data_IF_923920834339
#
_entry.id   IF_923920834339
#
_cell.length_a   1.000
_cell.length_b   1.000
_cell.length_c   1.000
_cell.angle_alpha   90.00
_cell.angle_beta   90.00
_cell.angle_gamma   90.00
#
_symmetry.space_group_name_H-M   'P 1'
#
loop_
_entity.id
_entity.type
_entity.pdbx_description
1 polymer ?
#
# COMPACT_ATOMS: atom_id res chain seq x y z
N UNK A 1 10.20 26.25 -11.93
CA UNK A 1 8.65 25.79 -11.97
C UNK A 1 8.32 24.31 -12.11
N UNK A 2 7.20 24.09 -11.40
CA UNK A 2 7.22 22.63 -10.78
C UNK A 2 6.49 22.43 -12.44
N UNK A 3 6.58 21.20 -13.19
CA UNK A 3 5.86 20.52 -14.74
C UNK A 3 5.50 19.19 -14.37
N UNK A 4 4.04 18.53 -14.53
CA UNK A 4 3.62 17.60 -14.01
C UNK A 4 4.15 16.85 -16.13
N UNK A 5 4.85 15.47 -15.70
CA UNK A 5 5.47 15.42 -16.92
C UNK A 5 4.28 13.92 -17.14
N UNK A 6 4.19 13.20 -16.18
CA UNK A 6 3.71 12.03 -16.43
C UNK A 6 2.34 11.85 -15.21
N UNK A 7 1.45 11.38 -15.85
CA UNK A 7 0.79 10.84 -15.08
C UNK A 7 -0.23 9.45 -15.57
N UNK A 8 -0.10 8.80 -14.50
CA UNK A 8 -0.28 6.86 -14.17
C UNK A 8 -1.20 6.28 -13.49
N UNK A 9 -2.20 5.55 -13.47
CA UNK A 9 -3.27 4.93 -12.42
C UNK A 9 -2.11 3.39 -12.75
N UNK A 10 -2.02 2.72 -11.67
CA UNK A 10 -2.12 1.01 -11.91
C UNK A 10 -2.33 0.86 -10.54
N UNK A 11 -2.53 -0.35 -10.07
CA UNK A 11 -3.52 -1.62 -9.46
C UNK A 11 -2.18 -2.46 -9.26
N UNK A 12 -2.16 -2.98 -7.76
CA UNK A 12 -0.96 -4.01 -7.20
C UNK A 12 -2.13 -4.91 -6.73
N UNK A 13 -1.65 -5.97 -7.14
CA UNK A 13 -2.53 -7.24 -5.96
C UNK A 13 -1.49 -7.73 -5.41
N UNK A 14 -1.31 -8.18 -3.83
CA UNK A 14 -0.48 -8.73 -2.77
C UNK A 14 -1.09 -9.72 -2.08
N UNK A 15 -0.57 -11.02 -2.21
CA UNK A 15 -1.01 -12.02 -1.17
C UNK A 15 -0.05 -12.17 0.41
N UNK A 16 -0.86 -11.92 1.43
CA UNK A 16 -0.21 -12.07 2.51
C UNK A 16 -1.23 -13.00 3.54
N UNK A 17 -0.42 -13.58 5.21
CA UNK A 17 -1.10 -14.44 5.53
C UNK A 17 -0.95 -13.81 7.12
N UNK A 18 -1.65 -13.41 7.61
CA UNK A 18 -1.64 -13.09 9.13
C UNK A 18 -2.34 -14.21 10.55
N UNK A 19 -0.96 -14.74 11.12
CA UNK A 19 -1.40 -15.48 12.31
C UNK A 19 -2.09 -15.01 13.88
N UNK A 20 -3.37 -15.18 13.58
CA UNK A 20 -3.54 -14.84 14.89
C UNK A 20 -3.02 -15.47 16.09
N UNK A 21 -2.75 -14.88 17.38
CA UNK A 21 -2.19 -15.98 18.39
C UNK A 21 -3.66 -16.95 18.78
N UNK A 22 -4.74 -17.05 18.62
CA UNK A 22 -5.82 -17.69 19.18
C UNK A 22 -6.69 -18.27 18.09
N UNK A 23 -7.27 -19.09 17.52
CA UNK A 23 -8.64 -19.31 16.75
C UNK A 23 -9.92 -18.25 17.16
N UNK A 24 -10.16 -17.53 15.78
CA UNK A 24 -11.02 -16.45 16.59
C UNK A 24 -12.81 -17.41 16.02
N UNK A 25 -13.35 -16.91 17.02
CA UNK A 25 -15.07 -17.41 16.81
C UNK A 25 -15.07 -16.78 15.46
N UNK A 26 -14.80 -15.37 14.96
CA UNK A 26 -15.16 -14.67 14.12
C UNK A 26 -14.09 -13.33 14.03
N UNK A 27 -14.01 -12.93 12.57
CA UNK A 27 -13.60 -11.32 12.78
C UNK A 27 -14.80 -10.68 12.78
N UNK A 28 -14.44 -9.31 13.23
CA UNK A 28 -15.57 -8.07 13.42
C UNK A 28 -15.16 -7.08 12.54
N UNK A 29 -13.46 -6.77 12.11
CA UNK A 29 -13.65 -5.68 12.01
C UNK A 29 -12.33 -5.75 11.60
N UNK A 30 -11.44 -5.38 10.49
CA UNK A 30 -10.29 -4.90 10.08
C UNK A 30 -9.97 -3.57 9.61
N UNK A 31 -9.32 -2.58 10.45
CA UNK A 31 -8.91 -1.44 10.53
C UNK A 31 -7.65 -1.38 9.70
N UNK A 32 -7.64 -0.93 8.89
CA UNK A 32 -6.35 -0.31 7.78
C UNK A 32 -6.00 0.89 7.84
N UNK A 33 -4.53 1.46 8.05
CA UNK A 33 -3.68 2.43 7.90
C UNK A 33 -2.85 2.50 6.81
N UNK A 34 -3.05 3.09 6.13
CA UNK A 34 -1.76 3.32 5.31
C UNK A 34 -1.00 4.41 6.13
N UNK A 35 0.46 4.34 6.19
CA UNK A 35 1.21 5.24 7.51
C UNK A 35 2.18 5.92 6.52
N UNK A 36 2.88 5.36 5.14
CA UNK A 36 3.91 5.68 4.48
C UNK A 36 3.88 5.00 3.20
N UNK A 37 4.22 6.10 2.04
CA UNK A 37 4.49 5.43 0.82
C UNK A 37 6.02 6.33 0.47
N UNK A 38 7.03 5.46 0.28
CA UNK A 38 8.35 6.01 -0.16
C UNK A 38 8.72 6.11 -1.57
N UNK A 39 8.74 6.55 -2.54
CA UNK A 39 8.98 6.42 -3.89
C UNK A 39 10.95 6.78 -4.10
N UNK A 40 11.20 5.73 -5.05
CA UNK A 40 12.20 6.33 -5.72
C UNK A 40 12.27 6.04 -7.49
N UNK A 41 12.67 7.19 -7.87
CA UNK A 41 12.20 7.57 -9.62
C UNK A 41 13.70 6.96 -9.94
N UNK A 42 13.54 5.49 -10.69
CA UNK A 42 14.69 5.28 -11.61
C UNK A 42 14.19 5.95 -13.32
N UNK A 43 15.36 5.48 -14.45
CA UNK A 43 14.95 5.66 -15.70
C UNK A 43 13.65 5.01 -15.73
N UNK A 44 12.85 5.45 -16.37
CA UNK A 44 11.30 4.93 -17.06
C UNK A 44 10.30 4.13 -15.67
N UNK A 45 11.28 4.49 -14.73
CA UNK A 45 10.48 3.45 -13.57
C UNK A 45 10.30 4.25 -12.26
N UNK A 46 9.47 4.19 -11.69
CA UNK A 46 9.27 4.59 -10.26
C UNK A 46 8.89 3.23 -9.37
N UNK A 47 9.89 3.06 -8.29
CA UNK A 47 9.50 2.02 -7.40
C UNK A 47 8.84 2.87 -6.24
N UNK A 48 8.49 1.57 -5.71
CA UNK A 48 7.15 2.22 -4.54
C UNK A 48 7.73 1.38 -3.36
N UNK A 49 7.31 2.08 -2.12
CA UNK A 49 7.32 1.00 -0.63
C UNK A 49 6.42 1.54 -0.04
N UNK A 50 5.06 0.75 0.44
CA UNK A 50 3.83 1.17 0.69
C UNK A 50 3.80 0.36 2.28
N UNK A 51 3.92 1.01 3.12
CA UNK A 51 3.62 0.47 4.76
C UNK A 51 2.20 0.57 4.98
N UNK A 52 2.04 -0.24 5.19
CA UNK A 52 0.05 -0.64 5.90
C UNK A 52 0.20 -0.94 7.35
N UNK A 53 -0.48 -0.89 8.33
CA UNK A 53 -0.75 -1.38 8.93
C UNK A 53 -2.03 -1.53 9.28
N UNK A 54 -2.35 -2.55 9.84
CA UNK A 54 -3.59 -2.84 10.40
C UNK A 54 -3.95 -3.77 11.34
N UNK A 55 -5.44 -3.46 12.28
CA UNK A 55 -5.83 -4.04 13.25
C UNK A 55 -6.47 -4.44 13.15
N UNK A 56 -6.57 -5.93 13.68
CA UNK A 56 -7.66 -7.26 13.42
C UNK A 56 -8.55 -7.10 14.68
N UNK A 57 -9.32 -6.95 14.78
CA UNK A 57 -10.71 -6.81 15.41
C UNK A 57 -11.50 -8.32 15.57
N UNK A 58 -11.32 -9.55 16.39
CA UNK A 58 -12.13 -10.20 16.48
C UNK A 58 -12.39 -10.92 17.88
N UNK A 59 -13.17 -12.05 17.92
CA UNK A 59 -13.87 -12.58 19.21
C UNK A 59 -13.18 -14.37 19.43
N UNK A 60 -12.82 -14.25 20.35
CA UNK A 60 -12.27 -15.36 20.87
C UNK A 60 -12.67 -15.59 22.48
N UNK A 61 -12.93 -16.93 22.91
CA UNK A 61 -14.04 -17.39 24.11
C UNK A 61 -14.66 -16.55 24.49
N UNK A 62 -15.89 -15.91 23.53
CA UNK A 62 -16.54 -14.72 23.76
C UNK A 62 -16.14 -13.30 24.17
N UNK A 63 -15.03 -13.10 24.45
CA UNK A 63 -14.01 -11.82 24.29
C UNK A 63 -13.58 -11.54 23.01
N UNK A 64 -13.68 -9.58 22.94
CA UNK A 64 -13.37 -9.04 21.92
C UNK A 64 -11.44 -8.63 22.24
N UNK A 65 -10.71 -9.03 21.25
CA UNK A 65 -9.24 -8.76 21.09
C UNK A 65 -8.90 -8.28 20.06
N UNK A 66 -8.09 -7.62 20.04
CA UNK A 66 -7.26 -6.57 18.99
C UNK A 66 -6.03 -7.07 18.48
N UNK A 67 -5.74 -7.35 17.65
CA UNK A 67 -4.08 -7.26 17.47
C UNK A 67 -3.74 -6.82 15.82
N UNK A 68 -2.62 -6.68 16.22
CA UNK A 68 -2.24 -5.25 15.21
C UNK A 68 -0.92 -6.10 14.41
N UNK A 69 -1.32 -5.89 13.16
CA UNK A 69 0.21 -5.98 11.79
C UNK A 69 0.91 -4.72 11.65
N UNK A 70 1.94 -4.87 10.86
CA UNK A 70 2.15 -4.31 9.98
C UNK A 70 3.20 -4.84 8.72
N UNK A 71 3.01 -4.82 7.71
CA UNK A 71 3.30 -4.85 6.09
C UNK A 71 3.99 -4.27 5.24
N UNK A 72 5.17 -4.12 4.84
CA UNK A 72 5.69 -2.95 3.67
C UNK A 72 5.41 -4.06 2.31
N UNK A 73 4.81 -3.39 1.66
CA UNK A 73 4.04 -3.52 -0.11
C UNK A 73 5.40 -2.98 -0.88
N UNK A 74 6.08 -3.45 -1.85
CA UNK A 74 7.38 -2.69 -2.90
C UNK A 74 6.22 -3.38 -4.25
N UNK A 75 6.35 -2.11 -4.88
CA UNK A 75 6.72 -2.72 -6.38
C UNK A 75 7.02 -1.53 -7.13
N UNK A 76 7.10 -1.64 -8.47
CA UNK A 76 7.21 -0.49 -9.81
C UNK A 76 6.10 -0.40 -10.92
N UNK A 77 6.58 0.74 -10.74
CA UNK A 77 5.61 1.63 -12.14
C UNK A 77 6.05 2.05 -13.09
N UNK A 78 5.83 1.17 -14.52
CA UNK A 78 6.47 1.49 -15.52
C UNK A 78 5.57 3.46 -15.72
N UNK A 79 7.01 4.57 -16.25
CA UNK A 79 6.45 5.77 -16.58
C UNK A 79 7.65 6.65 -16.95
N UNK A 80 7.37 6.09 -18.43
CA UNK A 80 8.40 6.24 -19.26
C UNK A 80 9.06 7.99 -19.66
N UNK A 81 9.76 8.25 -19.76
CA UNK A 81 10.48 9.26 -19.52
C UNK A 81 10.78 9.93 -17.63
N UNK A 82 10.08 8.85 -16.80
CA UNK A 82 11.12 9.28 -15.45
C UNK A 82 12.40 9.57 -15.47
N UNK A 83 13.30 10.30 -14.90
CA UNK A 83 14.52 10.46 -13.95
C UNK A 83 14.56 10.33 -12.86
N UNK A 84 15.79 10.59 -12.48
CA UNK A 84 16.54 10.37 -10.85
C UNK A 84 16.40 11.65 -10.71
N UNK A 85 15.65 12.59 -9.24
CA UNK A 85 15.64 13.83 -9.20
C UNK A 85 13.73 13.95 -9.25
N UNK A 86 13.30 13.63 -10.16
CA UNK A 86 11.85 13.80 -10.40
C UNK A 86 11.06 13.78 -8.83
N UNK A 87 9.83 14.78 -8.56
CA UNK A 87 9.27 14.70 -7.42
C UNK A 87 7.88 13.77 -8.14
N UNK A 88 7.40 12.60 -7.00
CA UNK A 88 6.62 11.86 -7.11
C UNK A 88 5.27 12.22 -6.34
N UNK A 89 4.25 12.72 -6.95
CA UNK A 89 2.91 12.51 -5.55
C UNK A 89 2.25 11.44 -6.04
N UNK A 90 1.38 11.03 -5.17
CA UNK A 90 0.61 9.74 -5.14
C UNK A 90 -0.52 10.17 -4.39
N UNK A 91 -2.01 9.71 -4.86
CA UNK A 91 -2.55 9.11 -4.07
C UNK A 91 -2.93 7.69 -3.79
N UNK A 92 -2.98 6.41 -2.80
CA UNK A 92 -3.37 5.36 -2.92
C UNK A 92 -4.44 5.02 -2.28
N UNK A 93 -4.99 4.40 -2.77
CA UNK A 93 -6.27 3.35 -2.05
C UNK A 93 -5.93 2.09 -1.52
N UNK A 94 -6.22 1.60 -0.32
CA UNK A 94 -6.05 0.15 -0.30
C UNK A 94 -7.24 -0.55 -0.33
N UNK A 95 -7.49 -1.77 -0.46
CA UNK A 95 -9.24 -3.15 0.13
C UNK A 95 -8.25 -3.68 -0.21
N UNK A 96 -8.65 -4.41 1.02
CA UNK A 96 -8.12 -5.51 1.67
C UNK A 96 -9.76 -6.87 1.31
N UNK A 97 -8.88 -7.84 0.56
CA UNK A 97 -10.35 -9.55 0.65
C UNK A 97 -9.84 -10.25 1.38
N UNK A 98 -10.38 -11.00 2.17
CA UNK A 98 -9.87 -11.66 3.28
C UNK A 98 -10.89 -13.15 3.27
N UNK A 99 -10.01 -14.25 3.76
CA UNK A 99 -10.96 -15.34 4.21
C UNK A 99 -10.06 -16.24 5.24
N UNK A 100 -11.19 -16.53 6.37
CA UNK A 100 -10.12 -16.88 7.59
C UNK A 100 -10.11 -18.61 7.48
N UNK A 101 -9.23 -19.00 8.26
CA UNK A 101 -9.16 -20.77 8.31
C UNK A 101 -8.09 -20.86 9.34
N UNK A 102 -8.62 -21.80 10.49
CA UNK A 102 -8.08 -21.59 11.73
C UNK A 102 -7.74 -20.69 12.11
N UNK A 103 -6.12 -20.50 12.88
CA UNK A 103 -5.63 -19.50 13.46
C UNK A 103 -4.65 -18.18 12.25
N UNK A 104 -5.60 -18.59 11.20
CA UNK A 104 -4.77 -17.37 9.84
C UNK A 104 -6.03 -16.79 9.61
N UNK A 105 -5.74 -15.51 9.26
CA UNK A 105 -6.78 -14.66 7.79
C UNK A 105 -5.25 -15.29 6.76
N UNK A 106 -5.80 -15.13 5.54
CA UNK A 106 -5.25 -15.11 4.07
C UNK A 106 -6.29 -13.78 3.53
N UNK A 107 -5.04 -13.13 2.94
CA UNK A 107 -5.59 -11.37 2.37
C UNK A 107 -5.10 -11.49 1.13
N UNK A 108 -5.73 -10.99 0.46
CA UNK A 108 -5.54 -10.39 -0.85
C UNK A 108 -5.28 -8.69 -0.37
N UNK A 109 -4.56 -8.13 -0.71
CA UNK A 109 -4.27 -6.58 -0.69
C UNK A 109 -4.16 -6.10 -1.94
N UNK A 110 -5.62 -5.24 -2.36
CA UNK A 110 -5.54 -4.57 -3.37
C UNK A 110 -4.54 -3.21 -3.10
N UNK A 111 -3.65 -2.72 -4.18
CA UNK A 111 -3.57 -1.29 -3.88
C UNK A 111 -3.79 -0.14 -5.10
N UNK A 112 -4.18 0.69 -5.19
CA UNK A 112 -4.90 1.54 -6.06
C UNK A 112 -3.71 2.32 -6.22
N UNK A 113 -2.99 2.85 -7.12
CA UNK A 113 -2.01 4.08 -6.96
C UNK A 113 -2.41 5.06 -8.53
N UNK A 114 -2.62 6.34 -8.02
CA UNK A 114 -2.85 7.15 -8.81
C UNK A 114 -1.31 8.88 -8.99
N UNK A 115 -0.73 8.35 -9.54
CA UNK A 115 0.71 8.95 -9.31
C UNK A 115 0.72 9.86 -10.79
N UNK A 116 1.07 10.91 -9.85
CA UNK A 116 1.79 12.17 -10.69
C UNK A 116 3.52 12.46 -11.06
N UNK A 117 3.86 12.45 -11.82
CA UNK A 117 5.70 12.84 -11.64
C UNK A 117 6.01 14.57 -12.05
N UNK A 118 6.87 15.20 -11.82
CA UNK A 118 6.83 16.47 -11.27
C UNK A 118 8.17 16.84 -11.67
N UNK A 119 8.63 17.51 -12.06
CA UNK A 119 9.79 17.85 -12.90
C UNK A 119 10.03 19.12 -12.56
N UNK A 120 11.15 20.32 -12.09
CA UNK A 120 11.48 21.62 -11.74
C UNK A 120 12.17 21.76 -12.93
N UNK A 121 11.93 22.96 -13.76
CA UNK A 121 12.58 23.75 -14.65
C UNK A 121 12.93 24.62 -13.78
N UNK A 122 14.31 25.12 -14.26
CA UNK A 122 14.75 26.76 -14.28
C UNK A 122 13.92 27.72 -15.29
N UNK A 123 13.23 28.98 -15.06
CA UNK A 123 12.98 29.65 -16.00
C UNK A 123 13.92 30.85 -15.86
N UNK A 124 14.57 30.95 -17.31
CA UNK A 124 16.16 31.52 -17.18
C UNK A 124 15.37 32.87 -17.95
N UNK A 125 14.81 33.71 -17.55
CA UNK A 125 13.99 34.94 -18.10
C UNK A 125 15.81 35.77 -18.72
#
# INVERSE_FOLDING_TARGET
>A
MPVVIAKKDQSFLFSTVKPLPAFPIRIRDIKINVRQVNFNVIENFVIFDLEISQDVVYVVDGRVTVQGFSDVFSGAMPVPGAQKGMEVRADVEVEIFYNSSGSSIFEQVLVNMSLQLIEYRNIIL
#
